data_IF_680623655807
#
_entry.id   IF_680623655807
#
_cell.length_a   1.000
_cell.length_b   1.000
_cell.length_c   1.000
_cell.angle_alpha   90.00
_cell.angle_beta   90.00
_cell.angle_gamma   90.00
#
_symmetry.space_group_name_H-M   'P 1'
#
loop_
_entity.id
_entity.type
_entity.pdbx_description
1 polymer ?
#
# COMPACT_ATOMS: atom_id res chain seq x y z
N UNK A 1 23.12 0.37 1.72
CA UNK A 1 22.62 1.58 1.25
C UNK A 1 21.87 1.39 0.74
N UNK A 2 22.05 0.74 -0.50
CA UNK A 2 20.76 0.88 -1.64
C UNK A 2 19.92 0.14 -1.15
N UNK A 3 19.98 -0.52 -0.90
CA UNK A 3 18.33 -2.16 0.31
C UNK A 3 17.85 -0.75 1.48
N UNK A 4 18.53 -0.15 2.00
CA UNK A 4 17.80 0.98 2.68
C UNK A 4 16.79 2.03 2.19
N UNK A 5 17.79 2.74 0.75
CA UNK A 5 17.04 3.55 0.38
C UNK A 5 15.12 2.85 -0.76
N UNK A 6 15.80 1.52 -1.01
CA UNK A 6 14.90 0.77 -1.35
C UNK A 6 13.25 0.82 -0.67
N UNK A 7 14.06 0.28 0.83
CA UNK A 7 12.69 -0.08 1.57
C UNK A 7 12.63 1.34 2.39
N UNK A 8 13.14 2.24 2.16
CA UNK A 8 12.87 4.10 2.63
C UNK A 8 11.51 4.51 1.63
N UNK A 9 12.12 4.33 0.34
CA UNK A 9 11.11 5.14 -0.68
C UNK A 9 9.77 3.76 -0.81
N UNK A 10 9.93 2.65 -0.41
CA UNK A 10 8.96 1.84 -0.77
C UNK A 10 7.89 2.70 0.89
N UNK A 11 8.47 2.28 2.15
CA UNK A 11 7.39 2.31 2.76
C UNK A 11 6.75 3.81 2.52
N UNK A 12 7.49 5.04 2.67
CA UNK A 12 6.93 6.30 2.57
C UNK A 12 6.06 6.17 1.57
N UNK A 13 5.82 5.52 0.80
CA UNK A 13 4.72 5.33 -0.51
C UNK A 13 3.89 4.70 0.58
N UNK A 14 4.06 3.57 0.73
CA UNK A 14 2.77 2.62 1.27
C UNK A 14 1.77 3.28 2.51
N UNK A 15 2.86 3.99 3.36
CA UNK A 15 2.36 5.08 4.23
C UNK A 15 1.24 6.22 3.90
N UNK A 16 1.59 6.61 2.76
CA UNK A 16 0.87 7.81 1.97
C UNK A 16 -0.27 7.25 1.32
N UNK A 17 -0.42 5.44 0.59
CA UNK A 17 -1.01 4.57 -0.13
C UNK A 17 -2.09 4.10 1.51
N UNK A 18 -1.74 3.87 2.63
CA UNK A 18 -2.84 3.59 3.38
C UNK A 18 -3.29 4.90 3.90
N UNK A 19 -3.23 5.63 4.14
CA UNK A 19 -4.04 7.03 4.59
C UNK A 19 -4.91 7.32 3.75
N UNK A 20 -4.80 6.95 2.59
CA UNK A 20 -5.78 7.09 1.55
C UNK A 20 -6.86 6.32 1.74
N UNK A 21 -6.54 4.82 1.69
CA UNK A 21 -7.10 3.64 1.67
C UNK A 21 -8.27 3.32 2.68
N UNK A 22 -7.60 3.85 4.35
CA UNK A 22 -7.98 4.19 5.68
C UNK A 22 -9.24 5.47 5.36
N UNK A 23 -8.88 6.40 4.87
CA UNK A 23 -10.66 7.24 4.50
C UNK A 23 -11.53 6.88 3.43
N UNK A 24 -10.83 6.23 2.27
CA UNK A 24 -11.49 5.93 1.46
C UNK A 24 -12.24 4.42 1.13
N UNK A 25 -12.43 3.25 1.46
CA UNK A 25 -12.89 2.24 2.00
C UNK A 25 -13.67 2.86 3.39
N UNK A 26 -13.86 3.18 3.70
CA UNK A 26 -15.72 3.37 4.94
C UNK A 26 -16.39 4.40 4.12
N UNK A 27 -15.75 5.16 3.36
CA UNK A 27 -16.58 6.03 2.72
C UNK A 27 -17.62 4.87 1.37
N UNK A 28 -16.91 4.14 0.66
CA UNK A 28 -17.13 3.21 -0.16
C UNK A 28 -17.96 2.60 0.35
N UNK A 29 -17.58 1.51 1.55
CA UNK A 29 -18.49 0.67 2.49
C UNK A 29 -20.14 1.56 2.28
N UNK A 30 -19.97 2.62 2.96
CA UNK A 30 -21.42 3.19 3.62
C UNK A 30 -21.92 3.34 2.13
N UNK A 31 -21.57 4.00 0.97
CA UNK A 31 -22.24 3.85 -0.50
C UNK A 31 -22.64 2.78 -0.86
N UNK A 32 -21.73 1.40 -0.49
CA UNK A 32 -22.18 0.27 -0.88
C UNK A 32 -23.48 -0.20 0.14
N UNK A 33 -24.26 0.45 1.17
CA UNK A 33 -24.72 0.29 2.14
C UNK A 33 -23.77 -0.68 3.33
N UNK A 34 -22.91 -1.12 3.03
CA UNK A 34 -22.30 -2.12 4.27
C UNK A 34 -21.64 -0.91 5.23
N UNK A 35 -22.20 -1.82 6.33
CA UNK A 35 -21.77 -1.06 7.59
C UNK A 35 -20.27 -0.89 7.77
N UNK A 36 -20.03 -0.05 7.91
CA UNK A 36 -18.42 0.16 7.74
C UNK A 36 -17.75 -0.12 9.20
N UNK A 37 -18.59 0.46 10.32
CA UNK A 37 -18.47 -0.10 11.86
C UNK A 37 -17.57 -1.95 12.03
N UNK A 38 -18.65 -2.57 10.99
CA UNK A 38 -18.08 -4.45 11.15
C UNK A 38 -17.10 -4.61 9.94
N UNK A 39 -16.93 -4.12 8.83
CA UNK A 39 -16.34 -4.28 7.90
C UNK A 39 -15.10 -3.89 7.79
N UNK A 40 -14.51 -2.21 8.37
CA UNK A 40 -13.37 -1.82 7.76
C UNK A 40 -12.34 -2.25 8.66
N UNK A 41 -12.57 -2.72 9.74
CA UNK A 41 -10.79 -3.73 10.11
C UNK A 41 -10.04 -4.72 9.40
N UNK A 42 -10.77 -5.42 8.88
CA UNK A 42 -10.76 -6.46 8.19
C UNK A 42 -10.56 -6.31 6.36
N UNK A 43 -10.95 -5.03 5.82
CA UNK A 43 -10.97 -4.11 4.75
C UNK A 43 -9.95 -3.47 4.39
N UNK A 44 -9.99 -2.61 5.41
CA UNK A 44 -8.69 -1.69 5.44
C UNK A 44 -7.23 -2.87 5.77
N UNK A 45 -7.08 -3.66 6.35
CA UNK A 45 -6.26 -4.35 6.71
C UNK A 45 -5.65 -5.34 5.60
N UNK A 46 -6.44 -5.68 4.71
CA UNK A 46 -6.06 -6.48 3.32
C UNK A 46 -5.68 -5.66 2.67
N UNK A 47 -6.55 -4.35 2.06
CA UNK A 47 -6.48 -3.94 1.06
C UNK A 47 -5.01 -3.26 1.35
N UNK A 48 -4.56 -2.96 2.36
CA UNK A 48 -3.36 -2.83 2.91
C UNK A 48 -2.60 -3.15 2.56
N UNK A 49 -2.46 -4.70 3.11
CA UNK A 49 -1.72 -5.61 2.67
C UNK A 49 -1.28 -5.84 1.27
N UNK A 50 -2.22 -5.94 0.37
CA UNK A 50 -2.54 -5.72 -1.10
C UNK A 50 -1.40 -4.93 -1.34
N UNK A 51 -1.65 -3.70 -1.14
CA UNK A 51 -1.13 -2.44 -2.27
C UNK A 51 0.23 -2.19 -1.67
N UNK A 52 0.36 -2.59 0.07
CA UNK A 52 1.39 -2.44 0.48
C UNK A 52 2.65 -3.40 -0.14
N UNK A 53 2.11 -4.84 -0.46
CA UNK A 53 3.40 -5.51 -1.55
C UNK A 53 3.24 -5.38 -2.43
N UNK A 54 2.15 -4.94 -3.31
CA UNK A 54 2.20 -4.47 -4.43
C UNK A 54 3.43 -3.06 -5.02
N UNK A 55 3.63 -2.41 -4.17
CA UNK A 55 4.06 -1.17 -4.12
C UNK A 55 5.56 -1.35 -3.47
N UNK A 56 5.83 -2.55 -2.92
CA UNK A 56 7.45 -2.89 -2.59
C UNK A 56 7.54 -3.71 -3.73
N UNK A 57 6.96 -4.67 -4.54
CA UNK A 57 8.09 -5.95 -5.17
C UNK A 57 7.87 -4.46 -6.24
N UNK A 58 7.07 -3.67 -7.24
CA UNK A 58 7.25 -2.78 -7.86
C UNK A 58 8.58 -1.98 -7.72
N UNK A 59 8.92 -1.32 -6.72
CA UNK A 59 9.89 -0.33 -6.45
C UNK A 59 11.31 -1.74 -6.09
N UNK A 60 11.02 -3.08 -5.33
CA UNK A 60 12.09 -3.46 -5.50
C UNK A 60 12.70 -3.66 -7.25
N UNK A 61 11.94 -4.07 -7.67
CA UNK A 61 11.70 -4.33 -9.23
C UNK A 61 12.34 -3.68 -10.11
N UNK A 62 11.61 -2.52 -9.96
CA UNK A 62 12.30 -1.07 -11.05
C UNK A 62 14.10 -1.26 -10.48
N UNK A 63 14.08 -0.97 -9.40
CA UNK A 63 15.67 -0.67 -8.63
C UNK A 63 16.46 -1.67 -8.94
N UNK A 64 15.88 -2.68 -8.85
CA UNK A 64 16.80 -4.22 -8.96
C UNK A 64 17.42 -4.26 -10.78
N UNK A 65 16.21 -3.77 -11.72
CA UNK A 65 16.21 -3.91 -13.00
C UNK A 65 17.49 -2.97 -13.46
N UNK A 66 17.63 -1.45 -12.83
CA UNK A 66 18.14 -0.24 -12.89
C UNK A 66 19.68 -0.49 -12.78
N UNK A 67 19.63 -2.01 -11.66
CA UNK A 67 21.41 -2.28 -11.07
C UNK A 67 21.67 -2.72 -11.85
N UNK A 68 21.10 -3.51 -12.98
CA UNK A 68 21.44 -4.33 -13.67
C UNK A 68 22.03 -4.09 -15.32
N UNK A 69 21.54 -3.01 -15.31
CA UNK A 69 21.69 -2.13 -16.42
C UNK A 69 22.80 -0.70 -16.39
N UNK A 70 23.47 -0.57 -14.84
CA UNK A 70 24.42 -0.26 -14.85
C UNK A 70 25.79 -0.76 -14.15
#
# INVERSE_FOLDING_TARGET
LSMALTSGTALLLVVCFAAFVGSTIPILMKRMNIDPALATGPFITTSNDIIGIAIYLAITFNFDMLSMIQ
#
